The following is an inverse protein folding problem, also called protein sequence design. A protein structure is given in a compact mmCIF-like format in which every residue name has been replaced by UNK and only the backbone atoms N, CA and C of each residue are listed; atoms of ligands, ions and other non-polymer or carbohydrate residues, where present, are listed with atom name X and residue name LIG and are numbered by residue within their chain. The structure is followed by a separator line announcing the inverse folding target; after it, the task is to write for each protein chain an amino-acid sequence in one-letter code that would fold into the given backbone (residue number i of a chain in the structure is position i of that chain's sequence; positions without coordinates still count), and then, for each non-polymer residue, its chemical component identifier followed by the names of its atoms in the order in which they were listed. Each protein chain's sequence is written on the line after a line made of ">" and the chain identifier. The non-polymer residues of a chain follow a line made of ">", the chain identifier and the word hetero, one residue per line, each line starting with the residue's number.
data_IF_884193636401
#
_entry.id   IF_884193636401
#
_cell.length_a   1.000
_cell.length_b   1.000
_cell.length_c   1.000
_cell.angle_alpha   90.00
_cell.angle_beta   90.00
_cell.angle_gamma   90.00
#
_symmetry.space_group_name_H-M   'P 1'
#
loop_
_entity.id
_entity.type
_entity.pdbx_description
1 polymer ?
#
# COMPACT_ATOMS: atom_id res chain seq x y z
N UNK A 1 14.58 -64.28 -32.01
CA UNK A 1 15.31 -64.10 -33.58
C UNK A 1 15.53 -62.63 -33.17
N UNK A 2 16.74 -62.33 -33.79
CA UNK A 2 17.77 -60.89 -33.24
C UNK A 2 17.95 -60.08 -34.10
N UNK A 3 18.65 -59.06 -33.38
CA UNK A 3 19.82 -57.90 -34.66
C UNK A 3 20.18 -57.15 -32.92
N UNK A 4 21.64 -57.58 -32.30
CA UNK A 4 22.82 -57.52 -33.07
C UNK A 4 23.44 -56.47 -32.97
N UNK A 5 24.91 -55.89 -32.76
CA UNK A 5 25.52 -54.72 -32.72
C UNK A 5 25.47 -54.01 -32.69
N UNK A 6 26.77 -52.82 -32.01
CA UNK A 6 28.24 -52.83 -31.97
C UNK A 6 28.47 -51.87 -30.91
N UNK A 7 29.59 -52.59 -30.00
CA UNK A 7 30.77 -51.34 -29.39
C UNK A 7 31.23 -50.81 -29.73
N UNK A 8 31.11 -49.51 -29.17
CA UNK A 8 32.36 -48.42 -29.66
C UNK A 8 32.40 -47.25 -27.98
N UNK A 9 33.59 -47.51 -27.43
CA UNK A 9 34.89 -46.62 -27.85
C UNK A 9 34.62 -45.87 -26.35
N UNK A 10 35.71 -45.88 -25.20
CA UNK A 10 35.82 -44.57 -24.05
C UNK A 10 36.70 -43.77 -24.81
N UNK A 11 35.60 -42.32 -24.69
CA UNK A 11 36.70 -41.34 -25.12
C UNK A 11 36.87 -40.60 -24.18
N UNK A 12 38.51 -39.76 -23.47
CA UNK A 12 38.40 -39.77 -22.55
C UNK A 12 38.17 -38.08 -22.47
N UNK A 13 37.79 -37.52 -21.86
CA UNK A 13 37.38 -36.05 -21.95
C UNK A 13 38.16 -35.27 -21.65
N UNK A 14 39.08 -34.92 -21.62
CA UNK A 14 40.05 -33.83 -21.04
C UNK A 14 39.19 -32.90 -20.34
N UNK A 15 39.60 -32.26 -19.20
CA UNK A 15 39.30 -31.24 -18.31
C UNK A 15 39.20 -30.04 -18.44
N UNK A 16 38.67 -29.08 -19.25
CA UNK A 16 38.89 -27.55 -18.85
C UNK A 16 38.43 -27.20 -18.10
N UNK A 17 39.04 -26.97 -16.99
CA UNK A 17 39.67 -26.00 -15.98
C UNK A 17 39.21 -24.81 -16.34
N UNK A 18 37.62 -24.80 -16.27
CA UNK A 18 36.79 -23.06 -16.36
C UNK A 18 37.74 -22.38 -15.11
N UNK A 19 38.46 -21.63 -15.62
CA UNK A 19 38.68 -20.36 -14.25
C UNK A 19 37.31 -19.45 -14.47
N UNK A 20 36.88 -20.24 -13.26
CA UNK A 20 35.67 -19.28 -12.41
C UNK A 20 36.32 -17.97 -12.72
N UNK A 21 36.30 -17.03 -13.13
CA UNK A 21 36.33 -15.07 -13.03
C UNK A 21 35.10 -14.89 -12.31
N UNK A 22 35.58 -14.59 -10.94
CA UNK A 22 34.56 -14.04 -9.93
C UNK A 22 34.24 -12.78 -10.38
N UNK A 23 33.76 -12.43 -11.61
CA UNK A 23 33.41 -11.16 -11.73
C UNK A 23 32.99 -10.47 -10.09
N UNK A 24 34.05 -9.92 -8.90
CA UNK A 24 33.58 -9.01 -7.96
C UNK A 24 32.98 -7.82 -8.90
N UNK A 25 31.68 -7.89 -8.86
CA UNK A 25 30.74 -6.65 -9.48
C UNK A 25 30.68 -6.04 -8.55
N UNK A 26 31.61 -4.37 -8.48
CA UNK A 26 31.41 -3.72 -7.35
C UNK A 26 29.85 -3.28 -7.35
N UNK A 27 29.19 -3.41 -6.44
CA UNK A 27 28.25 -3.01 -6.20
C UNK A 27 28.25 -1.01 -5.48
N UNK A 28 28.36 -0.52 -6.98
CA UNK A 28 28.24 0.99 -6.59
C UNK A 28 27.03 1.36 -5.92
N UNK A 29 27.25 2.30 -5.16
CA UNK A 29 26.16 2.90 -4.41
C UNK A 29 24.93 3.08 -5.04
N UNK A 30 23.96 3.70 -4.89
CA UNK A 30 22.96 4.48 -5.83
C UNK A 30 23.50 5.81 -5.92
N UNK A 31 23.46 6.64 -7.13
CA UNK A 31 23.16 7.64 -6.83
C UNK A 31 22.39 8.50 -6.21
N UNK A 32 22.55 10.15 -5.52
CA UNK A 32 21.71 10.45 -4.61
C UNK A 32 20.57 11.14 -5.47
N UNK A 33 19.35 10.80 -4.73
CA UNK A 33 18.01 11.49 -5.60
C UNK A 33 17.90 12.13 -6.52
N UNK A 34 18.51 13.40 -6.00
CA UNK A 34 18.41 15.09 -6.69
C UNK A 34 19.62 14.43 -7.35
N UNK A 35 20.31 13.93 -7.63
CA UNK A 35 21.23 13.61 -8.97
C UNK A 35 20.45 13.17 -10.27
N UNK A 36 19.30 12.81 -10.03
CA UNK A 36 18.66 11.89 -11.13
C UNK A 36 17.18 12.47 -10.88
N UNK A 37 16.84 12.88 -10.05
CA UNK A 37 15.26 14.26 -9.98
C UNK A 37 15.43 15.28 -10.19
N UNK A 38 16.27 15.53 -10.97
CA UNK A 38 16.64 17.02 -11.28
C UNK A 38 15.90 17.87 -11.70
N UNK A 39 14.55 17.51 -11.80
CA UNK A 39 13.21 18.85 -12.10
C UNK A 39 12.85 19.13 -10.98
N UNK A 40 12.30 20.13 -10.52
CA UNK A 40 11.43 20.81 -9.28
C UNK A 40 10.17 20.88 -9.72
N UNK A 41 9.18 20.81 -9.45
CA UNK A 41 7.82 21.85 -9.58
C UNK A 41 7.39 22.01 -7.96
N UNK A 42 6.43 23.11 -7.59
CA UNK A 42 5.93 23.17 -6.54
C UNK A 42 4.64 23.64 -6.19
N UNK A 43 3.93 23.05 -5.61
CA UNK A 43 2.40 23.30 -5.27
C UNK A 43 1.95 23.90 -4.00
N UNK A 44 0.53 23.92 -3.73
CA UNK A 44 -0.13 24.20 -2.37
C UNK A 44 0.59 23.52 -1.22
N UNK A 45 0.42 21.89 -1.39
CA UNK A 45 1.03 20.94 -0.81
C UNK A 45 2.25 19.67 -0.96
N UNK A 46 2.39 20.34 -2.11
CA UNK A 46 3.55 19.46 -2.24
C UNK A 46 5.16 20.41 -3.20
N UNK A 47 6.26 19.75 -2.49
CA UNK A 47 7.62 19.94 -3.48
C UNK A 47 7.51 18.62 -4.17
N UNK A 48 7.21 18.51 -5.47
CA UNK A 48 7.51 17.38 -6.64
C UNK A 48 9.53 17.84 -7.12
N UNK A 49 10.01 16.13 -7.46
CA UNK A 49 11.28 15.75 -7.52
C UNK A 49 11.04 14.79 -8.44
N UNK A 50 11.56 15.42 -9.90
CA UNK A 50 11.06 14.48 -10.43
C UNK A 50 11.84 14.21 -11.24
N UNK A 51 12.41 12.82 -12.85
CA UNK A 51 12.90 12.71 -13.66
C UNK A 51 12.61 13.88 -14.65
N UNK A 52 13.75 14.18 -15.42
CA UNK A 52 13.60 15.18 -16.55
C UNK A 52 12.59 14.64 -17.91
N UNK A 53 11.30 15.10 -18.07
CA UNK A 53 10.21 14.95 -19.20
C UNK A 53 9.27 14.07 -18.33
N UNK A 54 9.55 13.73 -16.65
CA UNK A 54 7.91 13.29 -16.21
C UNK A 54 6.94 14.56 -15.98
N UNK A 55 5.88 14.00 -15.74
CA UNK A 55 4.98 14.89 -14.92
C UNK A 55 4.42 14.24 -13.62
N UNK A 56 3.60 15.40 -12.88
CA UNK A 56 2.71 15.11 -11.79
C UNK A 56 0.89 15.54 -12.26
N UNK A 57 0.40 15.37 -11.18
CA UNK A 57 -1.16 15.97 -11.60
C UNK A 57 -1.21 16.68 -10.28
N UNK A 58 -0.67 18.02 -9.85
CA UNK A 58 -0.55 19.00 -8.65
C UNK A 58 -1.97 19.46 -8.40
N UNK A 59 -2.83 19.50 -9.45
CA UNK A 59 -4.51 19.64 -8.93
C UNK A 59 -4.50 18.81 -8.81
N UNK A 60 -5.02 17.43 -8.62
CA UNK A 60 -5.30 16.22 -8.04
C UNK A 60 -5.13 16.32 -6.58
N UNK A 61 -3.44 16.46 -6.41
CA UNK A 61 -2.39 15.94 -5.22
C UNK A 61 -3.11 17.32 -4.28
N UNK A 62 -3.27 18.39 -4.41
CA UNK A 62 -3.42 19.67 -4.12
C UNK A 62 -4.55 19.37 -3.36
N UNK A 63 -6.01 19.09 -4.12
CA UNK A 63 -7.34 19.13 -3.59
C UNK A 63 -7.65 17.89 -3.46
N UNK A 64 -6.59 16.54 -3.20
CA UNK A 64 -6.81 15.79 -2.38
C UNK A 64 -6.22 15.71 -0.79
N UNK A 65 -5.17 16.42 -0.35
CA UNK A 65 -4.50 16.73 0.52
C UNK A 65 -5.42 18.05 1.20
N UNK A 66 -5.77 19.04 0.65
CA UNK A 66 -6.90 19.52 1.16
C UNK A 66 -7.94 18.99 2.10
N UNK A 67 -8.26 17.88 1.12
CA UNK A 67 -9.46 16.70 1.68
C UNK A 67 -9.68 16.44 2.76
N UNK A 68 -8.18 15.68 2.22
CA UNK A 68 -7.69 14.60 3.67
C UNK A 68 -7.34 15.10 4.85
N UNK A 69 -6.77 16.15 5.14
CA UNK A 69 -6.24 17.27 6.07
C UNK A 69 -7.42 17.68 6.52
N UNK A 70 -8.81 17.69 6.41
CA UNK A 70 -9.67 18.19 6.73
C UNK A 70 -10.50 17.09 7.19
N UNK A 71 -10.57 15.98 6.71
CA UNK A 71 -11.15 14.49 7.16
C UNK A 71 -10.54 13.99 8.57
N UNK A 72 -8.83 14.14 8.22
CA UNK A 72 -8.62 14.12 9.69
C UNK A 72 -7.88 14.47 10.89
N UNK A 73 -8.48 15.92 10.71
CA UNK A 73 -7.79 17.26 11.06
C UNK A 73 -6.54 17.12 11.82
N UNK A 74 -5.55 17.15 10.67
CA UNK A 74 -4.27 16.98 10.62
C UNK A 74 -3.89 18.40 9.86
N UNK A 75 -3.07 19.34 10.60
CA UNK A 75 -2.15 20.10 9.53
C UNK A 75 -0.79 20.00 9.71
N UNK A 76 -0.24 19.51 8.53
CA UNK A 76 1.37 19.69 8.00
C UNK A 76 2.14 20.87 8.58
N UNK A 77 3.04 20.58 8.83
CA UNK A 77 3.96 21.66 9.47
C UNK A 77 5.18 22.17 7.97
N UNK A 78 5.10 21.81 6.99
CA UNK A 78 5.37 21.81 5.64
C UNK A 78 4.79 21.13 4.46
N UNK A 79 5.28 21.16 3.63
CA UNK A 79 5.03 20.79 2.65
C UNK A 79 5.97 19.27 1.89
N UNK A 80 4.92 18.40 1.47
CA UNK A 80 5.33 16.97 1.22
C UNK A 80 6.60 16.79 0.50
N UNK A 81 7.65 16.11 0.45
CA UNK A 81 8.45 16.16 -0.41
C UNK A 81 7.66 14.42 -1.70
N UNK A 82 7.71 14.99 -2.62
CA UNK A 82 7.48 13.92 -3.41
C UNK A 82 8.58 13.69 -4.87
N UNK A 83 9.12 12.38 -4.42
CA UNK A 83 9.52 11.79 -5.72
C UNK A 83 9.43 10.73 -6.30
N UNK A 84 8.72 11.75 -7.76
CA UNK A 84 8.89 10.53 -8.72
C UNK A 84 9.15 10.18 -9.57
N UNK A 85 9.35 9.04 -9.73
CA UNK A 85 10.15 7.78 -10.50
C UNK A 85 9.27 7.53 -11.66
N UNK A 86 9.78 7.08 -12.51
CA UNK A 86 9.54 6.76 -13.97
C UNK A 86 8.94 5.68 -13.87
N UNK A 87 9.14 4.35 -13.43
CA UNK A 87 8.79 3.50 -13.19
C UNK A 87 9.47 2.95 -11.68
N UNK A 88 8.78 1.28 -11.57
CA UNK A 88 9.62 0.85 -10.04
C UNK A 88 10.65 0.40 -10.64
N UNK A 89 11.33 -0.14 -11.83
CA UNK A 89 12.85 -0.50 -11.78
C UNK A 89 13.38 0.69 -11.46
N UNK A 90 12.98 2.21 -11.96
CA UNK A 90 13.75 3.30 -11.35
C UNK A 90 14.03 3.66 -9.78
N UNK A 91 12.22 3.65 -9.32
CA UNK A 91 12.35 3.46 -7.90
C UNK A 91 13.39 2.53 -7.11
N UNK A 92 13.39 1.09 -7.57
CA UNK A 92 13.88 0.20 -6.66
C UNK A 92 15.54 0.55 -6.92
N UNK A 93 16.21 0.48 -8.11
CA UNK A 93 17.57 1.29 -8.45
C UNK A 93 17.50 2.13 -7.26
N UNK A 94 17.38 2.95 -7.00
CA UNK A 94 17.47 4.60 -6.31
C UNK A 94 17.12 4.20 -4.94
N UNK A 95 16.36 3.49 -4.51
CA UNK A 95 15.76 3.65 -2.77
C UNK A 95 16.14 1.89 -2.21
N UNK A 96 16.33 1.12 -3.31
CA UNK A 96 16.52 -0.35 -2.70
C UNK A 96 14.85 -0.96 -2.64
N UNK A 97 14.00 0.14 -2.80
CA UNK A 97 12.71 -0.94 -2.36
C UNK A 97 11.66 -0.87 -3.73
N UNK A 98 11.20 -2.63 -3.76
CA UNK A 98 10.80 -2.57 -5.21
C UNK A 98 9.13 -2.90 -4.82
N UNK A 99 8.67 -1.53 -5.09
CA UNK A 99 7.02 -1.12 -4.74
C UNK A 99 7.01 -0.47 -5.98
N UNK A 100 5.73 0.20 -5.95
CA UNK A 100 5.52 1.17 -6.91
C UNK A 100 5.16 2.16 -6.12
N UNK A 101 4.58 2.30 -4.66
CA UNK A 101 4.39 3.97 -3.99
C UNK A 101 5.10 3.14 -2.69
N UNK A 102 5.76 4.26 -1.69
CA UNK A 102 5.47 4.30 -0.36
C UNK A 102 5.86 5.48 0.47
N UNK A 103 5.91 5.91 1.09
CA UNK A 103 5.54 6.78 2.33
C UNK A 103 6.77 6.69 3.59
N UNK A 104 7.30 8.16 3.70
CA UNK A 104 8.66 8.06 4.98
C UNK A 104 7.59 9.36 5.66
N UNK A 105 6.33 9.47 6.78
CA UNK A 105 5.62 10.19 7.21
C UNK A 105 6.59 10.91 7.94
N UNK A 106 7.42 10.37 8.71
CA UNK A 106 8.37 11.16 10.08
C UNK A 106 9.07 11.97 9.14
N UNK A 107 9.21 12.33 7.53
CA UNK A 107 9.72 13.33 7.27
C UNK A 107 9.13 13.99 5.76
N UNK A 108 7.78 13.89 5.75
CA UNK A 108 6.75 14.06 4.87
C UNK A 108 6.72 13.65 3.77
N UNK A 109 7.62 12.70 3.15
CA UNK A 109 8.18 12.30 1.85
C UNK A 109 7.13 11.15 1.72
N UNK A 110 6.66 11.17 0.20
CA UNK A 110 6.64 10.31 -0.91
C UNK A 110 7.36 9.71 -1.98
N UNK A 111 7.53 8.54 -2.25
CA UNK A 111 8.12 7.98 -3.15
C UNK A 111 7.20 7.36 -4.16
N UNK A 112 6.88 7.52 -5.04
CA UNK A 112 6.00 7.20 -5.96
C UNK A 112 6.10 7.26 -7.73
N UNK A 113 6.12 6.23 -8.11
CA UNK A 113 5.46 5.94 -9.94
C UNK A 113 4.60 6.40 -10.57
N UNK A 114 3.55 6.60 -9.60
CA UNK A 114 2.31 7.52 -10.06
C UNK A 114 2.22 9.08 -10.32
N UNK A 115 1.47 9.78 -11.44
CA UNK A 115 1.87 11.12 -11.28
C UNK A 115 0.85 11.99 -10.07
N UNK A 116 0.35 11.07 -9.51
CA UNK A 116 -0.66 11.74 -8.09
C UNK A 116 -0.57 10.41 -7.64
N UNK A 117 -0.50 10.56 -6.05
CA UNK A 117 -0.96 9.51 -5.12
C UNK A 117 -1.13 9.60 -3.66
N UNK A 118 -2.66 9.58 -3.73
CA UNK A 118 -3.61 9.90 -2.54
C UNK A 118 -3.47 8.52 -1.11
N UNK A 119 -2.96 7.71 -1.97
CA UNK A 119 -2.58 6.52 -1.07
C UNK A 119 -1.58 7.16 0.36
N UNK A 120 -0.54 7.28 -0.44
CA UNK A 120 0.90 7.31 0.37
C UNK A 120 0.78 8.83 1.02
N UNK A 121 -0.33 9.89 0.45
CA UNK A 121 -1.19 10.65 1.19
C UNK A 121 -1.83 10.77 2.23
N UNK A 122 -2.31 9.75 2.55
CA UNK A 122 -3.11 9.36 3.47
C UNK A 122 -2.28 9.39 4.62
N UNK A 123 -1.41 7.94 4.46
CA UNK A 123 -0.72 7.53 5.23
C UNK A 123 0.57 8.67 5.80
N UNK A 124 0.88 10.06 5.03
CA UNK A 124 1.16 10.67 5.91
C UNK A 124 1.07 11.80 6.49
N UNK A 125 -0.04 12.04 6.08
CA UNK A 125 -1.22 12.59 7.69
C UNK A 125 -1.60 11.81 8.73
N UNK A 126 -1.99 10.32 8.38
CA UNK A 126 -2.11 9.75 9.22
C UNK A 126 -1.38 8.91 10.44
N UNK A 127 -0.32 9.68 9.96
CA UNK A 127 1.16 9.08 10.82
C UNK A 127 0.81 9.81 12.28
N UNK A 128 0.39 11.36 12.38
CA UNK A 128 0.68 12.13 13.01
C UNK A 128 -0.40 12.01 14.63
N UNK A 129 -1.35 10.96 14.00
CA UNK A 129 -2.36 10.22 14.54
C UNK A 129 -2.09 8.83 14.99
N UNK A 130 -0.91 8.26 15.12
CA UNK A 130 -0.22 6.87 15.56
C UNK A 130 -0.28 6.02 13.95
N UNK A 131 0.45 4.41 14.43
CA UNK A 131 0.43 4.07 13.06
C UNK A 131 0.06 2.55 13.78
N UNK A 132 -1.69 2.10 13.61
CA UNK A 132 -1.86 0.99 13.89
C UNK A 132 -1.32 -0.57 12.70
N UNK A 133 -1.81 -1.35 13.29
CA UNK A 133 -1.17 -2.47 12.20
C UNK A 133 -1.90 -2.27 11.01
N UNK A 134 -1.09 -3.30 10.06
CA UNK A 134 -1.50 -3.14 7.94
C UNK A 134 -3.15 -2.65 7.87
N UNK A 135 -3.43 -3.96 8.95
CA UNK A 135 -4.95 -3.80 8.46
C UNK A 135 -5.93 -2.25 8.66
N UNK A 136 -5.65 -1.65 9.29
CA UNK A 136 -6.45 -0.46 9.45
C UNK A 136 -5.42 0.93 9.18
N UNK A 137 -4.04 0.46 8.95
CA UNK A 137 -3.32 1.77 8.16
C UNK A 137 -3.24 1.60 6.83
N UNK A 138 -3.70 0.77 5.81
CA UNK A 138 -3.61 0.60 4.40
C UNK A 138 -5.34 0.20 4.82
N UNK A 139 -6.25 0.02 5.11
CA UNK A 139 -7.58 0.35 5.47
C UNK A 139 -7.63 1.77 5.17
N UNK A 140 -7.10 2.64 6.01
CA UNK A 140 -7.79 3.68 6.14
C UNK A 140 -7.08 4.56 4.98
N UNK A 141 -5.75 3.90 4.33
CA UNK A 141 -5.45 5.01 2.84
C UNK A 141 -6.59 4.12 1.84
N UNK A 142 -6.72 3.22 1.49
CA UNK A 142 -7.87 2.60 0.73
C UNK A 142 -9.31 3.04 1.09
N UNK A 143 -9.46 3.38 1.88
CA UNK A 143 -10.95 4.03 2.34
C UNK A 143 -11.13 5.24 1.82
N UNK A 144 -9.99 6.31 1.95
CA UNK A 144 -9.76 7.35 1.42
C UNK A 144 -9.64 7.39 -0.22
N UNK A 145 -8.99 6.68 -1.27
CA UNK A 145 -8.80 6.66 -2.60
C UNK A 145 -10.09 7.17 -3.18
N UNK A 146 -10.36 8.36 -3.27
CA UNK A 146 -11.13 9.30 -3.26
C UNK A 146 -10.64 10.29 -4.81
N UNK A 147 -11.47 11.14 -5.33
CA UNK A 147 -10.95 12.13 -6.07
C UNK A 147 -11.68 13.61 -5.82
N UNK A 148 -11.56 13.40 -4.85
CA UNK A 148 -12.13 15.21 -4.48
C UNK A 148 -11.99 16.55 -5.58
N UNK A 149 -11.11 16.51 -6.48
CA UNK A 149 -11.07 17.19 -7.87
C UNK A 149 -12.08 17.32 -8.46
N UNK A 150 -12.65 16.22 -8.70
CA UNK A 150 -13.69 15.55 -9.60
C UNK A 150 -15.00 15.64 -8.95
N UNK A 151 -15.05 15.86 -7.18
CA UNK A 151 -16.68 15.65 -6.63
C UNK A 151 -16.88 14.10 -6.33
N UNK A 152 -15.82 13.32 -7.14
CA UNK A 152 -16.27 12.12 -6.43
C UNK A 152 -15.40 11.37 -5.27
N UNK A 153 -16.30 11.01 -3.89
CA UNK A 153 -15.69 10.64 -3.09
C UNK A 153 -16.40 9.63 -2.38
N UNK A 154 -16.27 8.50 -3.34
CA UNK A 154 -16.52 6.90 -3.36
C UNK A 154 -14.78 6.64 -3.55
N UNK A 155 -14.46 5.28 -2.74
CA UNK A 155 -13.33 5.03 -3.17
C UNK A 155 -13.24 3.79 -4.16
N UNK A 156 -11.83 4.18 -4.87
CA UNK A 156 -11.49 3.29 -5.63
C UNK A 156 -10.37 2.45 -5.85
N UNK A 157 -9.95 0.85 -5.84
CA UNK A 157 -9.45 0.07 -6.02
C UNK A 157 -9.03 -0.60 -6.90
N UNK A 158 -8.18 -0.38 -7.89
CA UNK A 158 -8.01 -1.02 -9.56
C UNK A 158 -9.31 -0.66 -10.45
N UNK A 159 -9.82 0.30 -10.16
CA UNK A 159 -11.31 0.61 -10.98
C UNK A 159 -12.74 0.15 -10.66
N UNK A 160 -12.51 -0.52 -9.50
CA UNK A 160 -13.94 -0.57 -8.60
C UNK A 160 -13.88 -0.14 -7.63
N UNK A 161 -14.72 -0.55 -6.87
CA UNK A 161 -14.96 0.06 -5.21
C UNK A 161 -14.56 -1.03 -4.60
N UNK A 162 -13.68 -0.75 -2.99
CA UNK A 162 -13.24 -1.80 -1.94
C UNK A 162 -14.54 -2.18 -1.69
N UNK A 163 -15.97 -1.90 -1.30
CA UNK A 163 -16.86 -2.90 -1.09
C UNK A 163 -17.00 -3.82 -2.24
N UNK A 164 -16.95 -3.72 -3.84
CA UNK A 164 -17.10 -4.81 -4.74
C UNK A 164 -16.19 -6.08 -4.54
N UNK A 165 -15.17 -5.48 -4.50
CA UNK A 165 -13.50 -6.32 -4.21
C UNK A 165 -13.64 -7.39 -3.24
N UNK A 166 -14.27 -6.81 -1.88
CA UNK A 166 -14.65 -7.36 -0.67
C UNK A 166 -15.47 -8.56 -0.93
N UNK A 167 -17.31 -8.09 -1.38
CA UNK A 167 -17.76 -8.55 -1.39
C UNK A 167 -17.54 -10.17 -2.70
N UNK A 168 -16.42 -9.44 -3.37
CA UNK A 168 -15.98 -11.13 -4.87
C UNK A 168 -15.30 -12.20 -3.63
N UNK A 169 -14.63 -11.82 -3.02
CA UNK A 169 -13.80 -12.43 -1.91
C UNK A 169 -14.67 -13.28 -0.87
N UNK A 170 -15.84 -12.60 -0.32
CA UNK A 170 -16.83 -13.03 0.64
C UNK A 170 -17.80 -14.04 -0.06
N UNK A 171 -18.26 -13.83 -1.45
CA UNK A 171 -19.45 -14.95 -2.74
C UNK A 171 -18.37 -16.10 -2.81
N UNK A 172 -16.68 -15.68 -2.63
CA UNK A 172 -15.78 -16.97 -3.24
C UNK A 172 -15.97 -17.64 -2.48
N UNK A 173 -15.87 -17.62 -1.02
CA UNK A 173 -15.63 -18.25 0.16
C UNK A 173 -14.24 -18.62 0.49
N UNK A 174 -13.46 -17.15 -0.06
CA UNK A 174 -11.98 -17.34 0.19
C UNK A 174 -11.49 -16.18 0.87
N UNK A 175 -12.20 -14.93 1.58
CA UNK A 175 -12.26 -13.81 2.56
C UNK A 175 -11.84 -14.55 3.70
N UNK A 176 -10.60 -14.16 4.20
CA UNK A 176 -9.84 -14.41 5.81
C UNK A 176 -10.79 -13.86 6.77
N UNK A 177 -11.08 -14.30 7.77
CA UNK A 177 -11.50 -13.21 9.20
C UNK A 177 -10.83 -12.51 9.21
N UNK A 178 -11.67 -11.28 10.02
CA UNK A 178 -10.22 -10.05 10.38
C UNK A 178 -9.34 -10.45 11.77
N UNK A 179 -9.98 -11.11 12.41
CA UNK A 179 -9.02 -11.46 13.70
C UNK A 179 -8.09 -11.98 12.83
N UNK A 180 -7.98 -13.00 11.95
CA UNK A 180 -6.72 -13.56 11.01
C UNK A 180 -5.88 -12.86 10.55
N UNK A 181 -6.11 -11.57 10.27
CA UNK A 181 -5.26 -10.21 9.34
C UNK A 181 -5.40 -9.34 9.96
N UNK A 182 -5.96 -9.00 11.23
CA UNK A 182 -6.05 -7.65 11.65
C UNK A 182 -4.60 -6.92 12.11
N UNK A 183 -3.78 -7.91 12.49
CA UNK A 183 -2.49 -7.87 13.09
C UNK A 183 -1.21 -7.83 11.72
N UNK A 184 -0.07 -7.71 12.11
CA UNK A 184 1.06 -7.56 10.72
C UNK A 184 1.43 -8.96 10.26
N UNK A 185 1.44 -10.08 10.91
CA UNK A 185 1.71 -11.50 10.76
C UNK A 185 0.93 -11.90 9.79
N UNK A 186 -0.88 -11.73 10.18
CA UNK A 186 -1.67 -12.31 9.41
C UNK A 186 -1.95 -11.24 8.35
N UNK A 187 -1.72 -9.97 8.40
CA UNK A 187 -2.07 -9.64 6.81
C UNK A 187 -1.15 -9.74 6.10
N UNK A 188 0.21 -9.76 6.19
CA UNK A 188 1.56 -9.56 5.09
C UNK A 188 1.75 -11.03 4.28
N UNK A 189 0.74 -11.99 5.40
CA UNK A 189 1.05 -13.58 5.26
C UNK A 189 -0.07 -13.80 3.77
N UNK A 190 -1.01 -13.04 3.42
CA UNK A 190 -2.15 -13.02 2.58
C UNK A 190 -1.35 -12.42 0.96
N UNK A 191 -1.84 -12.44 -0.03
CA UNK A 191 -1.76 -11.32 -1.50
C UNK A 191 -2.71 -10.29 -1.25
N UNK A 192 -1.61 -8.41 -1.07
CA UNK A 192 -2.11 -7.74 -1.04
C UNK A 192 -3.10 -7.34 -2.25
N UNK A 193 -3.58 -7.86 -3.04
CA UNK A 193 -4.90 -7.74 -3.93
C UNK A 193 -5.95 -8.46 -3.35
N UNK A 194 -6.22 -9.35 -2.47
CA UNK A 194 -7.07 -9.64 -1.46
C UNK A 194 -7.16 -8.62 -0.11
N UNK A 195 -5.99 -8.23 0.37
CA UNK A 195 -5.95 -7.47 1.69
C UNK A 195 -5.88 -6.09 1.78
N UNK A 196 -6.01 -5.23 1.03
CA UNK A 196 -5.69 -4.33 0.62
C UNK A 196 -7.29 -3.60 0.76
N UNK A 197 -7.76 -4.32 -0.13
CA UNK A 197 -9.12 -3.74 -1.14
C UNK A 197 -10.50 -4.51 0.32
N UNK A 198 -10.10 -5.72 0.76
CA UNK A 198 -10.73 -5.95 1.93
C UNK A 198 -10.22 -5.22 3.19
N UNK A 199 -9.28 -4.78 3.81
CA UNK A 199 -9.11 -3.76 4.88
C UNK A 199 -9.86 -2.28 4.36
N UNK A 200 -9.67 -1.86 3.35
CA UNK A 200 -10.33 -0.59 2.90
C UNK A 200 -12.24 -0.70 2.72
N UNK A 201 -12.60 -1.79 1.78
CA UNK A 201 -13.92 -2.11 2.08
C UNK A 201 -14.58 -1.91 3.76
N UNK A 202 -13.39 -2.40 4.61
CA UNK A 202 -13.93 -2.60 6.29
C UNK A 202 -13.99 -1.35 6.89
N UNK A 203 -12.44 -1.18 6.86
CA UNK A 203 -12.34 0.62 7.08
C UNK A 203 -13.69 1.87 6.44
N UNK A 204 -13.74 1.78 5.48
CA UNK A 204 -14.92 2.16 4.90
C UNK A 204 -16.49 2.11 5.58
N UNK A 205 -16.76 1.29 5.61
CA UNK A 205 -18.03 0.52 6.08
C UNK A 205 -17.77 0.93 7.68
N UNK A 206 -17.12 1.14 8.38
CA UNK A 206 -16.99 1.72 9.41
C UNK A 206 -16.93 3.23 9.59
N UNK A 207 -16.37 3.84 8.66
CA UNK A 207 -16.40 5.53 8.79
C UNK A 207 -18.25 5.75 8.20
N UNK A 208 -18.49 5.09 7.35
CA UNK A 208 -19.96 5.51 6.73
C UNK A 208 -20.96 4.98 7.90
N UNK A 209 -20.83 4.33 8.56
CA UNK A 209 -21.59 3.56 9.97
C UNK A 209 -21.45 4.20 11.01
N UNK A 210 -20.71 4.90 11.53
CA UNK A 210 -20.18 5.44 12.34
C UNK A 210 -19.55 6.86 12.08
N UNK A 211 -18.67 7.24 11.83
CA UNK A 211 -17.55 8.64 11.26
C UNK A 211 -16.56 8.34 11.31
N UNK A 212 -15.84 8.72 10.74
CA UNK A 212 -14.40 9.27 10.11
C UNK A 212 -13.73 9.47 12.19
N UNK A 213 -14.23 10.70 12.11
CA UNK A 213 -14.31 10.87 13.68
C UNK A 213 -14.01 9.32 14.78
N UNK A 214 -14.91 8.55 14.76
CA UNK A 214 -14.94 7.38 15.47
C UNK A 214 -13.71 6.69 15.26
N UNK A 215 -13.59 6.41 13.58
CA UNK A 215 -12.32 5.59 13.64
C UNK A 215 -11.32 5.88 13.68
N UNK A 216 -10.67 7.32 13.43
CA UNK A 216 -9.51 7.80 13.96
C UNK A 216 -9.36 7.44 15.31
N UNK A 217 -10.04 7.05 16.68
CA UNK A 217 -9.94 6.88 17.60
C UNK A 217 -8.80 5.42 18.11
N UNK A 218 -8.67 4.81 16.46
CA UNK A 218 -7.95 3.39 16.37
C UNK A 218 -6.20 3.82 16.59
N UNK A 219 -5.69 5.13 16.13
CA UNK A 219 -4.57 5.61 15.60
C UNK A 219 -3.94 5.84 16.75
N UNK A 220 -4.36 6.41 17.92
CA UNK A 220 -3.29 7.09 18.99
C UNK A 220 -2.96 6.03 20.10
N UNK A 221 -1.57 5.88 19.71
CA UNK A 221 -1.03 4.90 20.44
C UNK A 221 -1.16 3.46 20.40
N UNK A 222 -1.60 3.17 19.44
CA UNK A 222 -1.10 1.86 18.25
C UNK A 222 -0.32 2.08 17.57
N UNK A 223 0.36 0.67 17.54
CA UNK A 223 1.83 0.40 17.49
C UNK A 223 1.54 -0.49 15.56
N UNK A 224 2.00 -0.35 14.78
CA UNK A 224 2.26 -1.36 13.91
C UNK A 224 2.86 -2.39 14.09
N UNK A 225 2.93 -3.07 15.34
CA UNK A 225 3.24 -4.57 15.25
C UNK A 225 2.29 -4.82 17.03
N UNK A 226 1.70 -3.95 16.79
CA UNK A 226 0.45 -4.55 17.87
C UNK A 226 -0.11 -5.87 17.69
N UNK A 227 -0.02 -6.79 18.25
CA UNK A 227 -0.71 -8.26 18.31
C UNK A 227 -2.39 -8.13 18.01
N UNK A 228 -2.91 -9.09 17.87
CA UNK A 228 -4.01 -9.11 17.16
C UNK A 228 -5.23 -9.05 18.40
N UNK A 229 -4.96 -9.57 19.60
CA UNK A 229 -5.77 -9.05 20.86
C UNK A 229 -6.09 -8.36 20.77
N UNK A 230 -4.38 -7.17 21.23
CA UNK A 230 -4.58 -5.92 21.43
C UNK A 230 -5.14 -4.80 20.95
N UNK A 231 -5.29 -5.12 19.10
CA UNK A 231 -5.82 -4.61 18.64
C UNK A 231 -7.48 -4.39 18.56
N UNK A 232 -8.04 -5.68 18.61
CA UNK A 232 -9.45 -6.79 18.68
C UNK A 232 -9.77 -5.56 20.01
N UNK A 233 -8.95 -5.93 21.46
CA UNK A 233 -9.51 -5.09 22.92
C UNK A 233 -9.60 -3.61 22.57
N UNK A 234 -8.76 -2.92 21.74
CA UNK A 234 -8.66 -1.38 21.36
C UNK A 234 -10.42 -1.25 20.20
N UNK A 235 -10.52 -2.14 19.25
CA UNK A 235 -11.58 -2.16 18.78
C UNK A 235 -12.61 -1.91 19.64
N UNK A 236 -13.34 -2.94 20.37
CA UNK A 236 -14.28 -3.16 21.59
C UNK A 236 -14.41 -2.09 22.20
N UNK A 237 -13.09 -1.23 22.70
CA UNK A 237 -13.34 -0.04 23.65
C UNK A 237 -13.88 1.24 22.57
N UNK A 238 -13.21 1.00 21.55
CA UNK A 238 -13.60 2.17 20.94
C UNK A 238 -15.36 2.11 19.98
N UNK A 239 -15.89 0.63 19.49
CA UNK A 239 -17.03 0.58 19.00
C UNK A 239 -17.66 0.19 20.22
N UNK A 240 -17.86 -0.31 20.84
CA UNK A 240 -18.75 -0.69 21.60
C UNK A 240 -19.09 -2.37 21.39
N UNK A 241 -18.62 -2.75 20.41
CA UNK A 241 -19.01 -4.49 19.99
C UNK A 241 -17.66 -4.96 19.33
N UNK A 242 -17.92 -6.00 19.75
CA UNK A 242 -16.84 -7.02 19.36
C UNK A 242 -16.57 -7.17 17.85
N UNK A 243 -15.21 -7.12 17.14
CA UNK A 243 -15.13 -7.27 16.04
C UNK A 243 -15.54 -8.20 15.38
N UNK A 244 -15.45 -9.35 16.02
CA UNK A 244 -16.54 -10.65 15.47
C UNK A 244 -18.18 -10.46 15.07
N UNK A 245 -18.69 -9.51 15.63
CA UNK A 245 -19.76 -9.07 15.54
C UNK A 245 -20.38 -7.75 14.46
N UNK A 246 -18.85 -7.29 14.75
CA UNK A 246 -18.94 -5.72 13.56
C UNK A 246 -18.40 -6.65 12.26
N UNK A 247 -17.72 -7.33 12.47
CA UNK A 247 -17.35 -8.53 11.11
C UNK A 247 -18.78 -8.98 10.26
N UNK A 248 -19.31 -9.98 11.30
CA UNK A 248 -20.56 -10.34 10.04
C UNK A 248 -21.99 -9.16 10.46
N UNK A 249 -21.85 -8.19 10.57
CA UNK A 249 -22.97 -6.89 9.81
C UNK A 249 -22.05 -6.10 8.96
N UNK A 250 -20.80 -6.12 8.59
CA UNK A 250 -20.11 -5.56 7.43
C UNK A 250 -20.18 -6.92 6.26
N UNK A 251 -20.13 -8.45 6.49
CA UNK A 251 -20.50 -9.02 5.63
C UNK A 251 -22.40 -9.26 5.10
N UNK A 252 -22.90 -9.03 6.33
CA UNK A 252 -24.42 -8.94 5.75
C UNK A 252 -24.21 -7.29 4.82
N UNK A 253 -23.81 -6.59 5.24
CA UNK A 253 -23.88 -5.61 4.07
C UNK A 253 -23.29 -5.52 2.95
N UNK A 254 -22.53 -6.27 2.74
CA UNK A 254 -21.65 -6.86 1.34
C UNK A 254 -22.28 -7.13 0.70
N UNK A 255 -23.09 -8.14 1.19
CA UNK A 255 -24.20 -8.99 0.28
C UNK A 255 -24.97 -8.24 -0.12
N UNK A 256 -25.56 -7.39 0.52
CA UNK A 256 -26.77 -6.21 -0.30
C UNK A 256 -26.00 -5.14 -1.07
N UNK A 257 -24.94 -5.02 -1.13
CA UNK A 257 -24.18 -4.11 -1.64
C UNK A 257 -24.30 -4.08 -3.53
N UNK A 258 -24.53 -3.06 -3.56
CA UNK A 258 -24.78 -2.96 -5.80
C UNK A 258 -24.09 -2.42 -6.03
N UNK A 259 -23.30 -1.46 -5.72
CA UNK A 259 -22.05 -0.93 -6.00
C UNK A 259 -21.06 -1.38 -6.74
N UNK A 260 -21.08 -0.86 -8.35
CA UNK A 260 -19.39 -1.42 -8.66
C UNK A 260 -18.00 -0.71 -8.38
#
# INVERSE_FOLDING_TARGET
>A
MPHSVKRAARILGAGLISTFLNSCGSSTAPPPLLSVLTQTQESACYIYHLSPGDSVNAAYDDAFCAWISAQVGVKLSGKIQYYKFKDAAQLSQLTGNSVNGYSNPANQEIYSVWPADNHETTHVFTAFLGTPPPFFNEGMAVANQTDPLAGVYTPSWNGLGPHFWAKQLLQQGIMPSISGVIDQKGFSALDPNATYPMAGSFVRYLIDTTSMATVLKLFPGASYSDSAATTEARFQAIFDEPLTTTEQNWHAFLLQYQGL
#
